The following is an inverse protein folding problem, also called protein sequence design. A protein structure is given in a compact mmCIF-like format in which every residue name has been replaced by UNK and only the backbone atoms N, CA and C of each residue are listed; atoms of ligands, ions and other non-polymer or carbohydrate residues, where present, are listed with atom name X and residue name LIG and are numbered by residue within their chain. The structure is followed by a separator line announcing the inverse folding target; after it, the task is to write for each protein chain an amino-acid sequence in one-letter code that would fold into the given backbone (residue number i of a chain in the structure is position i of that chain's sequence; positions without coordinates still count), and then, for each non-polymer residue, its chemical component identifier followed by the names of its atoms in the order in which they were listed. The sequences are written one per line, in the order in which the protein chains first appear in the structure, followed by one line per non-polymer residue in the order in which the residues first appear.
data_IF_504081148972
#
_entry.id   IF_504081148972
#
_cell.length_a   1.000
_cell.length_b   1.000
_cell.length_c   1.000
_cell.angle_alpha   90.00
_cell.angle_beta   90.00
_cell.angle_gamma   90.00
#
_symmetry.space_group_name_H-M   'P 1'
#
loop_
_entity.id
_entity.type
_entity.pdbx_description
1 polymer ?
#
# COMPACT_ATOMS: atom_id res chain seq x y z
N UNK A 1 -10.30 24.48 -0.60
CA UNK A 1 -10.11 24.57 0.28
C UNK A 1 -9.76 22.68 1.06
N UNK A 2 -11.02 21.88 0.66
CA UNK A 2 -11.10 20.39 0.38
C UNK A 2 -10.16 19.59 0.07
N UNK A 3 -9.91 19.60 -0.95
CA UNK A 3 -8.82 19.07 -1.73
C UNK A 3 -7.53 18.76 -1.42
N UNK A 4 -7.18 19.74 -0.95
CA UNK A 4 -5.04 20.08 -0.28
C UNK A 4 -4.81 19.38 1.09
N UNK A 5 -6.43 19.15 1.88
CA UNK A 5 -6.58 17.84 3.24
C UNK A 5 -6.37 17.18 2.86
N UNK A 6 -6.81 16.23 1.99
CA UNK A 6 -7.37 15.32 1.30
C UNK A 6 -6.02 14.54 0.67
N UNK A 7 -5.36 15.32 -0.23
CA UNK A 7 -4.41 14.47 -0.32
C UNK A 7 -2.97 14.28 0.24
N UNK A 8 -2.73 15.50 1.15
CA UNK A 8 -1.92 15.04 2.59
C UNK A 8 -2.02 13.84 3.58
N UNK A 9 -3.58 13.67 3.40
CA UNK A 9 -3.77 11.76 4.37
C UNK A 9 -3.37 11.02 3.46
N UNK A 10 -3.57 11.28 1.73
CA UNK A 10 -3.44 10.18 1.03
C UNK A 10 -1.68 9.49 1.24
N UNK A 11 -0.79 10.69 1.20
CA UNK A 11 0.24 10.88 1.11
C UNK A 11 0.70 9.68 2.29
N UNK A 12 0.59 10.39 3.18
CA UNK A 12 0.62 9.72 4.74
C UNK A 12 0.51 8.37 4.54
N UNK A 13 -0.74 8.04 4.13
CA UNK A 13 -1.42 6.64 4.42
C UNK A 13 -0.46 5.84 2.97
N UNK A 14 0.30 6.50 2.03
CA UNK A 14 0.68 5.53 1.38
C UNK A 14 2.03 5.34 1.76
N UNK A 15 2.52 6.84 2.57
CA UNK A 15 4.06 5.97 2.94
C UNK A 15 4.33 5.47 4.53
N UNK A 16 3.08 5.25 5.16
CA UNK A 16 2.93 4.06 5.66
C UNK A 16 2.89 3.09 5.06
N UNK A 17 1.91 2.49 4.34
CA UNK A 17 1.99 1.04 3.68
C UNK A 17 3.23 1.23 2.98
N UNK A 18 3.78 2.24 2.19
CA UNK A 18 5.09 1.81 1.43
C UNK A 18 6.41 1.47 2.80
N UNK A 19 6.48 1.51 3.88
CA UNK A 19 7.12 1.34 4.68
C UNK A 19 7.08 -0.10 5.22
N UNK A 20 5.73 -0.22 5.36
CA UNK A 20 4.98 -1.57 5.21
C UNK A 20 5.62 -2.62 4.46
N UNK A 21 5.08 -2.26 3.41
CA UNK A 21 5.20 -3.12 1.61
C UNK A 21 6.90 -3.22 1.79
N UNK A 22 8.21 -2.33 1.95
CA UNK A 22 9.04 -2.40 1.78
C UNK A 22 9.66 -3.47 2.96
N UNK A 23 8.93 -3.76 4.19
CA UNK A 23 9.23 -5.00 5.12
C UNK A 23 9.15 -5.80 5.06
N UNK A 24 7.81 -6.38 4.24
CA UNK A 24 7.26 -7.43 3.51
C UNK A 24 8.46 -7.84 2.29
N UNK A 25 8.58 -7.11 1.66
CA UNK A 25 9.34 -7.18 0.18
C UNK A 25 11.06 -7.80 1.41
N UNK A 26 11.79 -7.42 1.65
CA UNK A 26 12.44 -7.63 2.31
C UNK A 26 12.29 -9.00 2.90
N UNK A 27 11.60 -9.48 3.72
CA UNK A 27 11.59 -10.14 4.45
C UNK A 27 11.66 -11.90 3.33
N UNK A 28 10.15 -11.61 2.19
CA UNK A 28 10.20 -12.52 1.60
C UNK A 28 11.75 -12.78 0.53
N UNK A 29 12.07 -11.26 0.38
CA UNK A 29 13.57 -11.53 -0.18
C UNK A 29 14.23 -12.41 0.19
N UNK A 30 14.90 -12.83 1.60
CA UNK A 30 15.98 -12.96 2.56
C UNK A 30 15.67 -14.49 2.02
N UNK A 31 13.92 -14.97 2.77
CA UNK A 31 13.44 -16.44 2.42
C UNK A 31 13.70 -16.95 1.15
N UNK A 32 13.72 -16.13 0.02
CA UNK A 32 14.12 -16.36 -1.72
C UNK A 32 15.57 -15.95 -2.19
N UNK A 33 16.01 -15.44 -1.40
CA UNK A 33 17.74 -15.28 -1.88
C UNK A 33 17.55 -13.94 -2.84
N UNK A 34 16.54 -13.28 -3.04
CA UNK A 34 16.34 -12.25 -4.17
C UNK A 34 16.34 -10.84 -3.46
N UNK A 35 16.64 -9.72 -4.35
CA UNK A 35 16.99 -8.29 -3.75
C UNK A 35 15.36 -8.28 -4.45
N UNK A 36 14.34 -7.17 -3.95
CA UNK A 36 13.78 -6.41 -4.81
C UNK A 36 14.02 -4.93 -5.08
N UNK A 37 13.91 -4.41 -6.17
CA UNK A 37 13.86 -3.08 -6.56
C UNK A 37 12.59 -2.07 -6.29
N UNK A 38 13.98 -0.94 -5.96
CA UNK A 38 12.79 0.33 -4.99
C UNK A 38 11.63 0.98 -6.02
N UNK A 39 11.55 0.56 -7.07
CA UNK A 39 10.23 0.45 -8.17
C UNK A 39 9.54 -0.76 -8.12
N UNK A 40 9.96 -1.99 -7.56
CA UNK A 40 9.33 -3.29 -7.59
C UNK A 40 8.23 -2.60 -5.73
N UNK A 41 9.20 -2.44 -5.14
CA UNK A 41 8.39 -2.09 -3.82
C UNK A 41 7.42 -0.83 -4.06
N UNK A 42 7.49 -0.41 -4.74
CA UNK A 42 6.58 1.17 -5.25
C UNK A 42 5.57 1.03 -5.80
N UNK A 43 5.77 0.21 -6.97
CA UNK A 43 4.73 -0.52 -7.81
C UNK A 43 3.73 -1.72 -6.63
N UNK A 44 4.09 -2.31 -5.93
CA UNK A 44 3.48 -3.38 -5.22
C UNK A 44 2.49 -2.22 -3.89
N UNK A 45 3.26 -1.20 -3.34
CA UNK A 45 2.86 -0.44 -2.55
C UNK A 45 1.23 -0.03 -3.32
N UNK A 46 1.18 1.12 -4.38
CA UNK A 46 1.08 1.57 -5.41
C UNK A 46 -0.38 0.34 -5.49
N UNK A 47 -0.54 -1.25 -5.91
CA UNK A 47 -1.26 -1.87 -5.99
C UNK A 47 -2.28 -2.16 -4.57
N UNK A 48 -1.70 -2.16 -3.65
CA UNK A 48 -2.01 -2.39 -2.62
C UNK A 48 -2.86 -1.27 -1.98
N UNK A 49 -1.92 -0.28 -2.35
CA UNK A 49 -3.13 1.48 -1.91
C UNK A 49 -4.31 1.30 -2.80
N UNK A 50 -4.26 1.35 -4.12
CA UNK A 50 -5.68 0.75 -5.19
C UNK A 50 -6.54 -0.44 -4.48
N UNK A 51 -5.88 -1.25 -4.15
CA UNK A 51 -7.19 -2.23 -3.50
C UNK A 51 -7.34 -2.42 -2.25
N UNK A 52 -7.33 -1.13 -1.46
CA UNK A 52 -7.42 -0.91 -0.39
C UNK A 52 -9.54 -0.43 -0.56
N UNK A 53 -9.56 0.69 -1.55
CA UNK A 53 -10.88 0.86 -1.72
C UNK A 53 -12.21 0.05 -2.67
N UNK A 54 -11.02 -1.00 -2.99
CA UNK A 54 -12.34 -2.63 -3.31
C UNK A 54 -12.66 -3.42 -2.33
N UNK A 55 -11.70 -3.59 -1.32
CA UNK A 55 -12.01 -3.60 -0.10
C UNK A 55 -12.71 -3.54 0.96
N UNK A 56 -12.76 -2.15 1.08
CA UNK A 56 -13.56 -1.32 2.08
C UNK A 56 -14.96 -1.10 1.34
N UNK A 57 -15.30 -1.50 0.14
CA UNK A 57 -16.54 -1.74 -0.90
C UNK A 57 -17.00 -3.02 -0.53
N UNK A 58 -16.21 -3.86 -0.62
CA UNK A 58 -16.78 -5.29 -0.36
C UNK A 58 -17.34 -5.74 1.24
N UNK A 59 -16.60 -4.88 2.36
CA UNK A 59 -16.75 -4.90 3.69
C UNK A 59 -17.94 -4.76 3.88
N UNK A 60 -17.99 -3.33 3.50
CA UNK A 60 -19.49 -2.44 3.65
C UNK A 60 -20.19 -3.39 3.14
N UNK A 61 -20.44 -4.20 2.30
CA UNK A 61 -21.57 -4.77 1.31
C UNK A 61 -21.30 -6.04 2.07
N UNK A 62 -20.40 -6.51 2.73
CA UNK A 62 -20.92 -7.52 3.52
C UNK A 62 -21.60 -7.39 5.11
N UNK A 63 -21.40 -6.33 5.32
CA UNK A 63 -21.92 -5.53 6.83
C UNK A 63 -23.37 -5.20 6.26
N UNK A 64 -23.79 -4.85 5.15
CA UNK A 64 -25.34 -4.44 4.80
C UNK A 64 -26.14 -5.86 4.54
#
# INVERSE_FOLDING_TARGET
FNTKMSESEDETRLAALHYTVGQMCHKVGEEHHRAFSRQVVAAITETAFRQCDIFAKDLEAFAK
#
